data_IF_303183026573
#
_entry.id   IF_303183026573
#
_cell.length_a   1.000
_cell.length_b   1.000
_cell.length_c   1.000
_cell.angle_alpha   90.00
_cell.angle_beta   90.00
_cell.angle_gamma   90.00
#
_symmetry.space_group_name_H-M   'P 1'
#
loop_
_entity.id
_entity.type
_entity.pdbx_description
1 polymer ?
#
# COMPACT_ATOMS: atom_id res chain seq x y z
N UNK A 1 -8.66 -1.87 4.89
CA UNK A 1 -9.19 -2.01 5.95
C UNK A 1 -7.97 -2.16 7.09
N UNK A 2 -7.91 -1.75 8.20
CA UNK A 2 -6.81 -1.76 9.21
C UNK A 2 -6.62 -3.04 9.73
N UNK A 3 -5.09 -3.70 9.71
CA UNK A 3 -4.21 -5.03 10.42
C UNK A 3 -5.19 -5.25 11.85
N UNK A 4 -5.26 -6.37 12.10
CA UNK A 4 -5.33 -6.58 13.43
C UNK A 4 -7.01 -6.45 13.54
N UNK A 5 -8.02 -5.62 13.26
CA UNK A 5 -9.28 -5.09 13.51
C UNK A 5 -10.67 -5.66 12.82
N UNK A 6 -11.16 -5.66 14.16
CA UNK A 6 -12.69 -6.51 13.89
C UNK A 6 -13.71 -5.84 13.08
N UNK A 7 -14.01 -6.18 12.26
CA UNK A 7 -15.11 -5.77 11.41
C UNK A 7 -16.34 -5.97 10.98
N UNK A 8 -17.70 -5.71 11.40
CA UNK A 8 -18.66 -5.76 11.35
C UNK A 8 -19.67 -5.69 9.73
N UNK A 9 -20.02 -6.46 9.25
CA UNK A 9 -20.58 -7.11 7.55
C UNK A 9 -21.86 -6.86 7.98
N UNK A 10 -22.51 -5.77 7.42
CA UNK A 10 -24.15 -6.60 7.43
C UNK A 10 -24.54 -6.05 5.93
N UNK A 11 -25.08 -7.20 5.80
CA UNK A 11 -26.12 -6.87 4.26
C UNK A 11 -27.16 -7.69 4.12
N UNK A 12 -27.83 -7.29 3.10
CA UNK A 12 -29.18 -7.78 2.77
C UNK A 12 -29.67 -8.45 1.09
N UNK A 13 -30.41 -8.97 0.84
CA UNK A 13 -30.32 -9.07 -0.41
C UNK A 13 -32.00 -8.81 -1.12
N UNK A 14 -32.02 -8.13 -2.26
CA UNK A 14 -33.26 -7.98 -2.79
C UNK A 14 -33.90 -9.12 -3.98
N UNK A 15 -34.86 -9.46 -3.87
CA UNK A 15 -35.40 -10.20 -5.02
C UNK A 15 -35.63 -9.40 -6.62
N UNK A 16 -36.00 -9.76 -7.59
CA UNK A 16 -36.78 -8.85 -8.94
C UNK A 16 -37.93 -8.46 -8.48
N UNK A 17 -38.66 -8.88 -7.26
CA UNK A 17 -39.88 -8.27 -6.99
C UNK A 17 -40.05 -7.35 -6.25
N UNK A 18 -38.54 -6.79 -5.81
CA UNK A 18 -38.31 -5.73 -4.45
C UNK A 18 -38.24 -6.26 -3.10
N UNK A 19 -38.27 -7.27 -3.19
CA UNK A 19 -38.57 -7.71 -1.51
C UNK A 19 -37.12 -8.18 -1.30
N UNK A 20 -37.00 -7.79 -0.14
CA UNK A 20 -35.68 -7.75 0.56
C UNK A 20 -35.85 -8.67 2.22
N UNK A 21 -34.55 -9.77 1.77
CA UNK A 21 -34.10 -10.54 2.90
C UNK A 21 -33.75 -10.10 4.00
N UNK A 22 -33.73 -10.93 5.05
CA UNK A 22 -33.69 -10.33 6.46
C UNK A 22 -32.10 -10.06 6.22
N UNK A 23 -31.66 -8.87 7.23
CA UNK A 23 -30.13 -8.33 7.32
C UNK A 23 -29.59 -9.59 7.99
N UNK A 24 -28.15 -9.97 7.49
CA UNK A 24 -27.12 -10.76 7.71
C UNK A 24 -25.71 -10.10 8.64
N UNK A 25 -25.52 -10.38 9.41
CA UNK A 25 -24.55 -9.89 9.83
C UNK A 25 -23.22 -10.89 9.85
N UNK A 26 -22.37 -10.55 9.58
CA UNK A 26 -20.74 -11.17 10.00
C UNK A 26 -19.78 -10.76 10.30
N UNK A 27 -18.66 -10.88 11.33
CA UNK A 27 -17.92 -10.40 11.92
C UNK A 27 -16.47 -10.98 11.40
N UNK A 28 -15.73 -10.51 11.03
CA UNK A 28 -14.74 -10.39 10.39
C UNK A 28 -13.22 -10.19 10.83
N UNK A 29 -12.34 -10.81 10.99
CA UNK A 29 -11.11 -10.18 11.50
C UNK A 29 -9.70 -10.08 10.58
N UNK A 30 -9.20 -8.76 10.33
CA UNK A 30 -8.13 -8.70 9.47
C UNK A 30 -6.79 -9.28 10.24
N UNK A 31 -5.57 -10.03 9.83
CA UNK A 31 -4.59 -10.05 9.90
C UNK A 31 -3.76 -9.42 10.42
N UNK A 32 -3.49 -9.23 11.86
CA UNK A 32 -2.63 -8.12 12.54
C UNK A 32 -1.06 -8.35 11.68
N UNK A 33 -0.87 -6.98 11.37
CA UNK A 33 0.88 -6.91 11.03
C UNK A 33 1.68 -7.20 12.07
N UNK A 34 2.42 -8.31 11.86
CA UNK A 34 3.80 -8.39 12.84
C UNK A 34 4.61 -7.69 12.61
N UNK A 35 4.68 -6.84 13.70
CA UNK A 35 5.98 -5.88 13.38
C UNK A 35 7.45 -6.85 13.82
N UNK A 36 8.73 -6.48 13.18
CA UNK A 36 9.31 -6.97 13.49
C UNK A 36 11.23 -6.15 13.40
N UNK A 37 11.92 -6.51 13.51
CA UNK A 37 13.04 -5.74 13.51
C UNK A 37 13.76 -5.17 12.17
N UNK A 38 13.62 -5.80 11.21
CA UNK A 38 13.84 -5.92 10.00
C UNK A 38 12.69 -5.30 9.07
N UNK A 39 12.32 -4.34 9.07
CA UNK A 39 11.22 -3.54 8.38
C UNK A 39 11.02 -3.16 6.85
N UNK A 40 10.41 -4.28 5.53
CA UNK A 40 10.89 -3.93 4.35
C UNK A 40 9.92 -3.34 3.88
N UNK A 41 10.21 -2.85 2.51
CA UNK A 41 9.24 -1.99 1.76
C UNK A 41 9.43 -2.69 0.37
N UNK A 42 8.52 -2.32 -0.53
CA UNK A 42 8.97 -2.28 -2.07
C UNK A 42 8.07 -0.72 -2.34
N UNK A 43 8.64 -0.32 -3.47
CA UNK A 43 7.87 0.95 -4.04
C UNK A 43 8.26 0.72 -5.28
N UNK A 44 6.24 0.85 -6.31
CA UNK A 44 6.54 0.57 -7.53
C UNK A 44 5.86 2.10 -7.97
N UNK A 45 6.53 2.70 -8.91
CA UNK A 45 6.37 3.93 -9.45
C UNK A 45 6.14 3.69 -10.51
N UNK A 46 4.97 5.01 -11.14
CA UNK A 46 4.41 4.52 -12.71
C UNK A 46 3.99 5.91 -13.01
N UNK A 47 3.64 6.37 -14.23
CA UNK A 47 2.92 7.88 -14.54
C UNK A 47 1.16 7.20 -14.45
N UNK A 48 0.67 7.88 -14.04
CA UNK A 48 -0.75 7.43 -14.09
C UNK A 48 -1.50 8.20 -15.44
N UNK A 49 -2.81 7.88 -15.90
CA UNK A 49 -3.70 8.41 -16.76
C UNK A 49 -3.54 9.78 -17.05
N UNK A 50 -3.68 10.56 -15.68
CA UNK A 50 -3.52 11.76 -15.87
C UNK A 50 -2.12 12.35 -15.92
N UNK A 51 -1.33 11.79 -16.07
CA UNK A 51 -0.16 12.15 -16.34
C UNK A 51 0.63 13.15 -14.94
N UNK A 52 0.64 11.93 -13.56
CA UNK A 52 0.63 12.50 -12.32
C UNK A 52 1.72 11.29 -12.12
N UNK A 53 2.93 11.90 -11.57
CA UNK A 53 4.07 10.76 -10.75
C UNK A 53 2.78 9.75 -9.69
N UNK A 54 2.98 8.58 -9.54
CA UNK A 54 2.27 7.95 -8.52
C UNK A 54 3.34 6.80 -7.72
N UNK A 55 3.23 6.62 -6.94
CA UNK A 55 3.89 5.93 -6.12
C UNK A 55 3.08 5.15 -5.30
N UNK A 56 3.37 3.51 -5.52
CA UNK A 56 2.74 2.54 -4.83
C UNK A 56 3.84 2.22 -3.47
N UNK A 57 2.92 2.32 -2.51
CA UNK A 57 4.21 1.56 -1.12
C UNK A 57 3.21 0.39 -0.70
N UNK A 58 4.36 -0.11 -0.79
CA UNK A 58 3.56 -1.72 -0.77
C UNK A 58 4.60 -2.55 0.74
N UNK A 59 3.84 -2.99 1.91
CA UNK A 59 4.55 -3.55 2.79
C UNK A 59 5.08 -4.96 2.43
N UNK A 60 6.48 -5.74 3.07
CA UNK A 60 6.92 -6.60 2.66
C UNK A 60 6.85 -7.21 3.82
N UNK A 61 7.44 -7.16 4.73
CA UNK A 61 7.84 -7.91 5.72
C UNK A 61 8.15 -6.53 7.58
N UNK A 62 8.12 -7.39 8.64
CA UNK A 62 8.03 -6.86 9.75
C UNK A 62 7.88 -4.97 10.13
N UNK A 63 6.87 -4.81 9.22
CA UNK A 63 6.56 -3.17 9.46
C UNK A 63 5.24 -2.60 9.94
N UNK A 64 5.74 -1.97 11.52
CA UNK A 64 4.15 -1.71 11.89
C UNK A 64 3.85 -0.97 11.55
N UNK A 65 4.27 0.37 11.28
CA UNK A 65 3.73 1.81 11.01
C UNK A 65 5.05 2.19 9.28
N UNK A 66 4.52 3.25 8.42
CA UNK A 66 5.53 3.33 7.69
C UNK A 66 5.07 4.87 7.61
N UNK A 67 6.12 5.83 6.96
CA UNK A 67 6.11 7.70 7.02
C UNK A 67 6.48 7.35 5.28
N UNK A 68 5.97 8.00 4.59
CA UNK A 68 5.63 8.10 3.21
C UNK A 68 5.24 9.58 2.12
N UNK A 69 6.30 10.30 1.68
CA UNK A 69 5.47 11.33 0.79
C UNK A 69 6.27 11.31 -0.33
N UNK A 70 5.99 12.55 -1.18
CA UNK A 70 6.27 13.07 -2.27
C UNK A 70 7.15 14.45 -2.31
N UNK A 71 8.08 14.69 -2.48
CA UNK A 71 8.46 15.81 -2.45
C UNK A 71 9.07 16.38 -3.74
N UNK A 72 9.28 17.91 -4.00
CA UNK A 72 10.59 18.19 -5.31
C UNK A 72 11.84 17.86 -4.88
N UNK A 73 12.48 17.19 -5.70
CA UNK A 73 13.66 17.25 -5.31
C UNK A 73 14.45 18.43 -5.78
N UNK A 74 14.95 19.04 -4.63
CA UNK A 74 15.39 19.89 -4.70
C UNK A 74 17.64 19.67 -4.31
N UNK A 75 17.37 18.77 -3.78
CA UNK A 75 19.05 18.42 -2.95
C UNK A 75 19.97 18.15 -4.22
N UNK A 76 19.37 17.07 -4.80
CA UNK A 76 20.10 16.16 -6.29
C UNK A 76 20.35 17.22 -7.54
N UNK A 77 19.23 18.44 -7.42
CA UNK A 77 19.18 18.88 -8.60
C UNK A 77 20.20 20.21 -8.52
N UNK A 78 20.83 20.38 -7.28
CA UNK A 78 21.92 21.07 -7.13
C UNK A 78 23.20 20.97 -7.56
N UNK A 79 23.20 19.51 -7.19
CA UNK A 79 24.77 19.20 -7.37
C UNK A 79 25.48 18.93 -6.49
N UNK A 80 25.19 20.51 -5.31
CA UNK A 80 25.96 20.61 -4.03
C UNK A 80 25.87 19.32 -3.11
N UNK A 81 25.35 18.15 -3.49
CA UNK A 81 25.06 17.67 -1.81
C UNK A 81 25.56 16.19 -2.82
N UNK A 82 26.07 15.69 -1.97
CA UNK A 82 26.69 14.12 -2.01
C UNK A 82 25.05 12.82 -1.60
N UNK A 83 25.31 11.56 -2.35
CA UNK A 83 24.18 10.90 -2.20
C UNK A 83 23.90 10.82 -0.87
N UNK A 84 24.64 10.48 0.16
CA UNK A 84 24.32 10.12 1.53
C UNK A 84 24.28 11.39 2.37
N UNK A 85 24.40 12.28 2.03
CA UNK A 85 23.90 13.79 2.51
C UNK A 85 22.14 14.16 2.20
N UNK A 86 21.96 13.49 0.85
CA UNK A 86 20.79 13.87 0.40
C UNK A 86 20.01 12.33 1.34
N UNK A 87 20.38 11.14 1.56
CA UNK A 87 19.69 10.22 1.97
C UNK A 87 19.42 10.58 3.82
N UNK A 88 20.01 11.54 4.39
CA UNK A 88 20.49 11.44 5.46
C UNK A 88 19.30 12.86 5.80
N UNK A 89 18.88 13.89 4.83
CA UNK A 89 18.17 14.89 4.92
C UNK A 89 17.14 14.45 4.86
N UNK A 90 16.78 13.47 3.57
CA UNK A 90 15.63 13.15 3.17
C UNK A 90 14.63 12.02 4.19
N UNK A 91 15.21 11.38 4.97
CA UNK A 91 14.91 10.55 6.09
C UNK A 91 14.58 10.88 6.93
N UNK A 92 14.94 12.08 7.61
CA UNK A 92 14.67 13.49 8.63
C UNK A 92 13.55 13.56 7.84
N UNK A 93 13.53 14.17 6.95
CA UNK A 93 11.89 15.17 6.40
C UNK A 93 11.10 14.24 6.37
N UNK A 94 11.22 13.11 5.71
CA UNK A 94 10.27 11.78 5.98
C UNK A 94 9.38 11.51 7.05
N UNK A 95 10.51 11.14 8.33
CA UNK A 95 9.92 11.57 9.37
C UNK A 95 9.35 12.18 10.06
N UNK A 96 9.72 13.14 9.90
CA UNK A 96 8.84 14.62 10.55
C UNK A 96 7.40 15.38 9.46
N UNK A 97 7.88 15.25 8.69
CA UNK A 97 6.82 15.89 7.43
C UNK A 97 5.58 14.63 6.77
N UNK A 98 6.45 13.01 6.67
CA UNK A 98 5.51 12.73 6.24
C UNK A 98 4.22 11.86 6.21
N UNK A 99 3.31 11.74 5.65
CA UNK A 99 2.28 11.20 6.06
C UNK A 99 2.43 9.86 6.59
N UNK A 100 1.87 9.50 7.82
CA UNK A 100 1.70 8.20 8.35
C UNK A 100 0.62 7.39 8.22
N UNK A 101 1.11 6.24 7.91
CA UNK A 101 0.12 4.89 7.91
C UNK A 101 0.64 3.50 8.22
N UNK A 102 -0.54 2.76 8.45
CA UNK A 102 -0.14 1.25 8.80
C UNK A 102 -0.22 0.17 7.84
N UNK A 103 -0.89 0.63 6.54
CA UNK A 103 -1.49 -0.34 5.67
C UNK A 103 -0.63 0.66 4.18
N UNK A 104 -0.21 -0.77 3.41
CA UNK A 104 0.22 -0.48 1.87
C UNK A 104 -0.84 0.55 1.21
N UNK A 105 0.06 1.49 0.75
CA UNK A 105 -0.55 2.41 0.10
C UNK A 105 -0.23 3.41 -1.68
N UNK A 106 -1.07 4.40 -1.91
CA UNK A 106 -0.74 4.51 -3.13
C UNK A 106 -0.45 6.27 -3.13
N UNK A 107 0.44 6.88 -3.31
CA UNK A 107 0.39 8.27 -3.63
C UNK A 107 0.62 9.09 -4.61
N UNK A 108 -0.20 9.82 -5.37
CA UNK A 108 0.48 10.73 -6.42
C UNK A 108 0.29 12.06 -6.51
N UNK A 109 1.04 12.71 -7.19
CA UNK A 109 1.53 14.55 -7.24
C UNK A 109 1.14 14.76 -8.28
N UNK A 110 0.05 15.58 -7.46
CA UNK A 110 -0.85 16.01 -8.95
C UNK A 110 0.09 17.65 -9.46
N UNK A 111 1.12 18.00 -9.19
CA UNK A 111 1.72 19.28 -10.03
C UNK A 111 3.19 18.08 -10.41
N UNK A 112 2.55 17.18 -11.29
CA UNK A 112 3.67 16.54 -12.29
C UNK A 112 4.50 17.15 -12.76
N UNK A 113 3.60 17.60 -13.89
CA UNK A 113 3.60 18.79 -14.96
C UNK A 113 4.87 20.16 -14.59
N UNK A 114 4.40 20.46 -13.64
CA UNK A 114 4.91 21.91 -13.16
C UNK A 114 6.66 21.26 -12.48
N UNK A 115 6.74 19.98 -11.93
CA UNK A 115 7.83 19.81 -11.41
C UNK A 115 9.33 19.54 -11.88
N UNK A 116 10.38 19.55 -12.31
CA UNK A 116 11.75 19.49 -12.50
C UNK A 116 12.07 18.24 -12.60
N UNK A 117 12.00 17.95 -10.88
CA UNK A 117 12.78 16.30 -10.64
C UNK A 117 11.99 16.38 -9.43
N UNK A 118 11.38 15.10 -8.68
CA UNK A 118 10.35 14.51 -7.32
C UNK A 118 11.27 13.49 -7.17
N UNK A 119 11.09 13.14 -5.93
CA UNK A 119 11.43 12.09 -4.73
C UNK A 119 10.65 11.56 -4.06
N UNK A 120 10.21 10.37 -4.30
CA UNK A 120 9.12 9.64 -2.97
C UNK A 120 10.08 8.71 -2.27
N UNK A 121 9.80 9.20 -1.02
CA UNK A 121 10.02 8.81 0.07
C UNK A 121 9.33 7.60 1.18
N UNK A 122 10.14 6.97 1.43
CA UNK A 122 9.36 5.99 2.60
C UNK A 122 10.15 5.73 3.55
N UNK A 123 9.90 5.35 4.92
CA UNK A 123 10.84 5.15 6.30
C UNK A 123 9.78 4.13 6.87
N UNK A 124 10.03 2.43 6.64
CA UNK A 124 9.09 1.94 7.56
C UNK A 124 9.38 1.50 8.96
N UNK A 125 8.89 1.66 9.83
CA UNK A 125 8.79 1.16 11.01
C UNK A 125 8.71 -0.04 11.22
N UNK A 126 9.24 -0.72 12.20
CA UNK A 126 9.17 -2.12 12.98
C UNK A 126 9.35 -1.76 14.33
N UNK A 127 9.89 -3.07 15.01
CA UNK A 127 9.59 -3.36 16.68
C UNK A 127 10.65 -4.20 16.46
N UNK A 128 11.31 -4.18 17.90
CA UNK A 128 12.19 -5.14 18.43
C UNK A 128 11.31 -6.15 19.38
N UNK A 129 12.18 -7.06 20.19
CA UNK A 129 11.75 -8.37 20.90
C UNK A 129 10.87 -7.27 22.19
N UNK A 130 11.28 -6.39 22.41
CA UNK A 130 11.43 -5.26 23.58
C UNK A 130 9.60 -4.69 23.25
N UNK A 131 9.21 -4.63 22.16
CA UNK A 131 8.42 -3.74 21.39
C UNK A 131 8.62 -1.87 21.56
N UNK A 132 10.09 -1.57 21.28
CA UNK A 132 10.17 -0.62 20.80
C UNK A 132 10.41 0.17 19.16
N UNK A 133 10.15 0.70 18.81
CA UNK A 133 10.11 1.16 17.52
C UNK A 133 11.80 0.98 16.42
N UNK A 134 11.36 0.20 16.04
CA UNK A 134 13.00 0.31 15.03
C UNK A 134 12.74 1.28 13.33
N UNK A 135 13.52 2.03 13.36
CA UNK A 135 13.48 2.61 12.09
C UNK A 135 14.18 1.95 11.10
N UNK A 136 13.50 1.71 9.97
CA UNK A 136 14.17 1.26 8.78
C UNK A 136 15.00 2.05 7.91
N UNK A 137 15.17 1.24 6.84
CA UNK A 137 15.88 2.15 5.81
C UNK A 137 14.98 3.32 4.88
N UNK A 138 15.84 4.23 4.64
CA UNK A 138 14.92 5.22 3.91
C UNK A 138 15.02 3.92 2.17
N UNK A 139 13.31 4.29 1.72
CA UNK A 139 13.52 3.98 0.62
C UNK A 139 12.51 5.26 -0.30
N UNK A 140 13.77 4.90 -1.39
CA UNK A 140 13.63 6.49 -2.67
C UNK A 140 13.15 5.76 -3.90
N UNK A 141 12.36 6.56 -4.83
CA UNK A 141 11.98 6.29 -6.53
C UNK A 141 11.74 7.90 -7.13
N UNK A 142 12.63 8.16 -7.84
CA UNK A 142 12.76 9.57 -8.27
C UNK A 142 12.04 9.20 -9.48
N UNK A 143 11.43 10.70 -9.85
CA UNK A 143 11.02 11.09 -11.11
C UNK A 143 11.98 12.41 -11.91
N UNK A 144 12.15 12.38 -12.99
CA UNK A 144 12.97 13.53 -13.78
C UNK A 144 12.20 13.86 -14.73
N UNK A 145 11.55 15.10 -14.97
CA UNK A 145 11.17 15.40 -16.35
C UNK A 145 11.71 15.26 -17.53
N UNK A 146 12.87 15.35 -17.53
CA UNK A 146 13.64 14.54 -18.95
C UNK A 146 13.91 13.24 -19.05
N UNK A 147 13.94 12.39 -18.34
CA UNK A 147 14.48 11.01 -18.06
C UNK A 147 13.37 10.37 -17.41
N UNK A 148 12.39 10.44 -17.35
CA UNK A 148 11.36 9.40 -16.50
C UNK A 148 11.43 9.24 -15.29
N UNK A 149 10.88 7.85 -14.92
CA UNK A 149 11.16 7.87 -13.67
C UNK A 149 12.50 6.85 -13.50
N UNK A 150 13.14 7.13 -12.58
CA UNK A 150 14.35 6.47 -12.17
C UNK A 150 14.30 5.70 -11.08
N UNK A 151 14.67 4.56 -11.23
CA UNK A 151 14.83 3.52 -9.61
C UNK A 151 16.55 3.50 -8.99
N UNK A 152 17.47 4.06 -10.30
CA UNK A 152 18.64 3.38 -10.29
C UNK A 152 19.31 4.81 -9.51
N UNK A 153 19.84 5.20 -8.56
CA UNK A 153 20.00 6.59 -7.99
C UNK A 153 21.53 6.97 -9.08
N UNK A 154 22.26 5.95 -9.07
CA UNK A 154 23.73 6.44 -10.13
C UNK A 154 23.01 7.26 -11.04
N UNK A 155 22.51 7.19 -11.46
CA UNK A 155 21.86 8.15 -12.52
C UNK A 155 21.70 9.72 -12.55
N UNK A 156 21.35 9.65 -10.99
CA UNK A 156 21.59 11.11 -10.33
C UNK A 156 22.69 11.73 -10.05
N UNK A 157 23.31 10.47 -9.08
CA UNK A 157 24.62 10.84 -8.19
C UNK A 157 25.32 9.87 -8.67
N UNK A 158 26.58 10.33 -8.78
CA UNK A 158 27.65 9.58 -9.39
C UNK A 158 28.58 9.08 -8.23
N UNK A 159 28.20 9.50 -6.96
CA UNK A 159 29.04 8.88 -6.01
C UNK A 159 27.49 7.68 -5.37
N UNK A 160 26.39 7.64 -5.79
CA UNK A 160 25.69 6.85 -4.94
C UNK A 160 26.36 5.24 -5.36
N UNK A 161 26.19 4.37 -4.59
CA UNK A 161 26.40 2.86 -4.65
C UNK A 161 25.66 1.86 -6.02
N UNK A 162 26.51 1.45 -6.58
CA UNK A 162 26.27 0.99 -7.88
C UNK A 162 25.52 -0.54 -7.56
N UNK A 163 24.38 -0.50 -7.85
CA UNK A 163 23.22 -1.89 -7.67
C UNK A 163 24.43 -2.87 -8.55
N UNK A 164 24.27 -3.96 -7.36
CA UNK A 164 24.80 -5.11 -8.19
C UNK A 164 23.97 -5.61 -8.84
N UNK A 165 24.14 -5.73 -10.32
CA UNK A 165 23.53 -6.45 -11.07
C UNK A 165 23.40 -8.38 -10.34
N UNK A 166 22.32 -8.34 -9.96
CA UNK A 166 21.89 -9.62 -9.43
C UNK A 166 20.25 -9.44 -8.31
N UNK A 167 20.45 -8.61 -7.54
CA UNK A 167 19.11 -8.08 -6.29
C UNK A 167 18.54 -7.82 -7.54
N UNK A 168 17.39 -8.53 -7.77
CA UNK A 168 16.56 -9.40 -8.10
C UNK A 168 15.37 -8.37 -7.38
N UNK A 169 15.46 -7.01 -6.88
CA UNK A 169 13.82 -6.07 -5.72
C UNK A 169 13.57 -4.74 -6.35
N UNK A 170 13.75 -4.59 -8.04
CA UNK A 170 13.12 -3.83 -8.78
C UNK A 170 12.39 -4.50 -9.68
N UNK A 171 11.19 -4.60 -9.66
CA UNK A 171 10.18 -5.43 -10.89
C UNK A 171 10.00 -4.46 -11.53
N UNK A 172 10.94 -4.83 -13.20
CA UNK A 172 10.68 -3.69 -14.11
C UNK A 172 8.94 -3.22 -14.13
N UNK A 173 8.77 -1.71 -14.15
CA UNK A 173 7.67 -1.88 -14.31
C UNK A 173 6.36 -2.24 -14.86
N UNK A 174 5.76 -3.26 -14.20
CA UNK A 174 4.77 -4.20 -14.62
C UNK A 174 3.55 -3.06 -14.66
N UNK A 175 3.12 -2.96 -16.15
CA UNK A 175 1.72 -2.41 -16.21
C UNK A 175 0.88 -3.55 -15.43
N UNK A 176 0.44 -2.73 -14.19
CA UNK A 176 -0.39 -3.37 -13.38
C UNK A 176 -1.90 -3.36 -14.04
N UNK A 177 -2.09 -4.03 -14.55
CA UNK A 177 -3.61 -4.50 -14.94
C UNK A 177 -3.83 -4.50 -13.51
N UNK A 178 -5.79 -3.56 -13.53
CA UNK A 178 -6.18 -3.72 -12.78
C UNK A 178 -6.56 -4.40 -11.56
N UNK A 179 -6.26 -5.41 -11.13
CA UNK A 179 -6.98 -6.73 -10.31
C UNK A 179 -5.70 -7.30 -9.40
N UNK A 180 -4.71 -6.76 -9.22
CA UNK A 180 -4.08 -7.25 -7.84
C UNK A 180 -4.38 -6.63 -6.92
N UNK A 181 -5.40 -6.29 -6.09
CA UNK A 181 -5.50 -6.47 -4.71
C UNK A 181 -5.51 -8.05 -4.44
N UNK A 182 -4.34 -8.25 -3.22
CA UNK A 182 -3.57 -9.06 -2.59
C UNK A 182 -5.06 -9.36 -1.64
N UNK A 183 -6.22 -10.46 -1.45
CA UNK A 183 -6.94 -10.14 -0.77
C UNK A 183 -6.94 -10.25 0.64
N UNK A 184 -7.05 -9.39 1.28
CA UNK A 184 -6.37 -9.60 2.67
C UNK A 184 -7.46 -11.00 3.18
N UNK A 185 -6.61 -11.59 3.99
CA UNK A 185 -6.99 -13.40 4.48
C UNK A 185 -8.13 -12.80 5.41
N UNK A 186 -9.42 -12.88 5.21
CA UNK A 186 -10.61 -12.65 5.86
C UNK A 186 -10.94 -13.63 7.01
N UNK A 187 -10.63 -14.02 8.04
CA UNK A 187 -10.86 -14.95 9.30
C UNK A 187 -12.24 -14.89 10.05
N UNK A 188 -13.63 -15.50 9.42
CA UNK A 188 -14.47 -15.68 9.56
C UNK A 188 -14.48 -15.99 11.05
N UNK A 189 -15.06 -15.06 12.06
CA UNK A 189 -14.75 -15.36 13.72
C UNK A 189 -15.57 -15.50 14.06
N UNK A 190 -17.17 -15.24 13.79
CA UNK A 190 -18.32 -15.61 14.56
C UNK A 190 -19.50 -14.78 13.68
N UNK A 191 -20.56 -16.11 13.60
CA UNK A 191 -22.10 -15.71 12.82
C UNK A 191 -22.95 -14.90 14.30
N UNK A 192 -23.30 -14.22 13.88
CA UNK A 192 -24.21 -13.90 14.68
C UNK A 192 -25.56 -13.94 14.83
N UNK A 193 -26.40 -14.91 14.99
CA UNK A 193 -27.73 -15.34 15.12
C UNK A 193 -28.91 -14.21 15.14
N UNK A 194 -29.14 -13.59 14.48
CA UNK A 194 -30.02 -12.70 14.85
C UNK A 194 -31.71 -13.87 15.01
N UNK A 195 -32.30 -13.66 15.92
CA UNK A 195 -32.90 -14.26 16.14
C UNK A 195 -34.83 -14.02 16.06
N UNK A 196 -34.38 -13.81 14.46
CA UNK A 196 -36.34 -13.13 13.52
C UNK A 196 -36.97 -14.77 13.87
N UNK A 197 -38.30 -14.46 14.71
CA UNK A 197 -39.86 -15.46 14.72
C UNK A 197 -39.90 -15.93 13.52
N UNK A 198 -39.58 -16.89 13.09
CA UNK A 198 -40.47 -17.67 11.61
C UNK A 198 -39.48 -18.44 10.54
N UNK A 199 -38.35 -18.21 10.67
CA UNK A 199 -36.76 -18.81 9.51
C UNK A 199 -36.68 -19.88 9.57
N UNK A 200 -37.03 -21.27 9.30
CA UNK A 200 -36.42 -22.07 9.27
C UNK A 200 -34.55 -22.49 9.26
N UNK A 201 -34.06 -22.96 10.36
CA UNK A 201 -32.98 -22.94 10.42
C UNK A 201 -31.65 -24.34 9.35
N UNK A 202 -31.38 -23.56 8.53
CA UNK A 202 -30.04 -24.60 7.51
C UNK A 202 -28.50 -23.68 8.38
N UNK A 203 -28.14 -24.77 8.64
CA UNK A 203 -26.99 -24.50 9.00
C UNK A 203 -25.98 -24.62 7.80
N UNK A 204 -25.53 -23.56 7.15
CA UNK A 204 -24.21 -23.44 6.11
C UNK A 204 -23.04 -22.64 6.67
N UNK A 205 -22.08 -22.90 5.87
CA UNK A 205 -21.18 -22.35 6.15
C UNK A 205 -21.02 -21.59 4.86
N UNK A 206 -21.11 -20.64 4.71
CA UNK A 206 -20.93 -19.66 3.36
C UNK A 206 -19.34 -19.58 3.08
N UNK A 207 -18.46 -20.12 2.22
CA UNK A 207 -17.60 -19.67 1.48
C UNK A 207 -17.84 -18.21 0.65
N UNK A 208 -17.28 -17.12 1.37
CA UNK A 208 -17.56 -16.16 0.21
C UNK A 208 -16.28 -15.70 -0.59
N UNK A 209 -16.51 -16.72 -1.62
CA UNK A 209 -15.73 -15.97 -2.85
C UNK A 209 -15.73 -15.11 -3.54
N UNK A 210 -15.24 -13.90 -3.06
CA UNK A 210 -14.99 -12.54 -3.69
C UNK A 210 -14.41 -12.31 -5.32
N UNK A 211 -14.20 -13.23 -5.37
CA UNK A 211 -14.11 -13.50 -6.91
C UNK A 211 -15.42 -13.46 -7.50
N UNK A 212 -16.27 -14.20 -7.17
CA UNK A 212 -17.67 -14.29 -8.04
C UNK A 212 -18.95 -12.91 -7.86
N UNK A 213 -18.19 -12.36 -6.74
CA UNK A 213 -19.29 -10.79 -6.73
C UNK A 213 -19.12 -10.05 -7.59
N UNK A 214 -18.60 -10.08 -8.54
CA UNK A 214 -17.75 -9.29 -9.76
C UNK A 214 -18.21 -9.11 -11.07
N UNK A 215 -18.81 -10.39 -11.45
CA UNK A 215 -19.83 -10.79 -12.39
C UNK A 215 -21.20 -10.21 -12.32
N UNK A 216 -21.55 -9.00 -12.68
CA UNK A 216 -22.55 -8.46 -13.31
C UNK A 216 -23.30 -9.41 -14.53
N UNK A 217 -24.42 -10.23 -14.52
CA UNK A 217 -24.93 -11.10 -16.00
C UNK A 217 -25.26 -9.45 -16.69
N UNK A 218 -24.56 -9.77 -17.46
CA UNK A 218 -25.13 -8.48 -18.86
C UNK A 218 -26.52 -8.88 -19.63
N UNK A 219 -27.55 -7.68 -19.05
CA UNK A 219 -28.62 -8.10 -19.64
C UNK A 219 -28.54 -7.62 -21.10
N UNK A 220 -29.31 -8.89 -22.07
CA UNK A 220 -29.82 -8.64 -23.33
C UNK A 220 -30.54 -8.10 -23.70
#
# INVERSE_FOLDING_TARGET
>A
LDPGTEYTFAYMAEDWDGVLTDVKIVKATTEAIIAGPNPTMQLNAYMSDLGNFTVQYSIVKDVAKLYYTIIEDNYSASGDYTYQECMDVWKEECLDYGISGVNSTTQSYDKTSEAKRLVALCVPIGADADGNEVIGDLYTVFYDKEKGIITDPSVLFPDAPKLKKGIKGIAKPQVVKKDNRVPAKLIVNEQVKVNTPGVMRSESVIYLDLKKLGKHPHSK
#
